data_IF_667648365366
#
_entry.id   IF_667648365366
#
_cell.length_a   1.000
_cell.length_b   1.000
_cell.length_c   1.000
_cell.angle_alpha   90.00
_cell.angle_beta   90.00
_cell.angle_gamma   90.00
#
_symmetry.space_group_name_H-M   'P 1'
#
loop_
_entity.id
_entity.type
_entity.pdbx_description
1 polymer ?
#
# COMPACT_ATOMS: atom_id res chain seq x y z
N UNK A 1 -30.64 9.98 -13.05
CA UNK A 1 -30.70 10.68 -12.13
C UNK A 1 -29.87 9.67 -11.15
N UNK A 2 -30.28 8.36 -11.42
CA UNK A 2 -30.07 7.24 -10.92
C UNK A 2 -28.52 6.93 -11.17
N UNK A 3 -28.02 6.80 -12.52
CA UNK A 3 -26.73 6.63 -12.79
C UNK A 3 -25.56 7.76 -12.03
N UNK A 4 -25.80 8.56 -11.96
CA UNK A 4 -24.79 9.67 -11.41
C UNK A 4 -24.88 9.19 -9.96
N UNK A 5 -25.97 9.30 -8.78
CA UNK A 5 -25.66 8.45 -7.56
C UNK A 5 -24.67 7.38 -7.65
N UNK A 6 -25.18 6.41 -8.42
CA UNK A 6 -24.09 4.99 -8.38
C UNK A 6 -22.48 5.21 -8.66
N UNK A 7 -22.60 5.75 -9.67
CA UNK A 7 -20.77 6.24 -10.04
C UNK A 7 -20.14 7.23 -8.66
N UNK A 8 -21.16 8.39 -7.92
CA UNK A 8 -20.44 8.65 -6.99
C UNK A 8 -20.11 7.80 -6.11
N UNK A 9 -20.97 6.89 -5.30
CA UNK A 9 -20.96 6.08 -4.21
C UNK A 9 -19.65 4.99 -4.20
N UNK A 10 -19.78 4.33 -5.76
CA UNK A 10 -18.34 3.68 -5.83
C UNK A 10 -17.33 4.53 -5.77
N UNK A 11 -17.06 5.74 -6.38
CA UNK A 11 -16.16 6.34 -6.42
C UNK A 11 -15.62 6.83 -4.89
N UNK A 12 -16.52 7.42 -4.20
CA UNK A 12 -16.48 7.01 -2.50
C UNK A 12 -15.44 6.12 -1.78
N UNK A 13 -16.09 4.98 -2.00
CA UNK A 13 -16.42 4.13 -1.81
C UNK A 13 -14.32 3.25 -1.78
N UNK A 14 -14.19 3.54 -3.32
CA UNK A 14 -12.61 3.33 -3.92
C UNK A 14 -12.12 4.35 -2.99
N UNK A 15 -12.15 5.44 -3.01
CA UNK A 15 -11.77 6.97 -1.84
C UNK A 15 -11.00 6.50 -0.98
N UNK A 16 -12.04 5.86 -0.20
CA UNK A 16 -12.04 5.72 1.86
C UNK A 16 -11.20 4.74 1.80
N UNK A 17 -11.27 3.38 0.87
CA UNK A 17 -10.76 2.00 1.03
C UNK A 17 -9.46 2.33 0.86
N UNK A 18 -9.28 3.12 -0.36
CA UNK A 18 -7.29 4.09 -0.64
C UNK A 18 -6.95 4.31 0.44
N UNK A 19 -7.59 5.81 1.01
CA UNK A 19 -7.37 6.31 2.06
C UNK A 19 -7.04 5.35 3.31
N UNK A 20 -7.76 4.16 3.54
CA UNK A 20 -7.83 3.69 5.07
C UNK A 20 -6.63 2.35 4.65
N UNK A 21 -6.36 1.77 3.56
CA UNK A 21 -5.43 0.91 3.47
C UNK A 21 -4.34 1.52 2.62
N UNK A 22 -3.73 2.50 2.35
CA UNK A 22 -2.81 2.99 1.56
C UNK A 22 -2.47 3.75 2.44
N UNK A 23 -2.94 5.51 2.31
CA UNK A 23 -2.36 6.76 2.91
C UNK A 23 -2.36 6.20 4.52
N UNK A 24 -3.01 6.11 5.06
CA UNK A 24 -3.08 5.72 7.19
C UNK A 24 -1.72 4.77 7.08
N UNK A 25 -1.59 3.34 6.55
CA UNK A 25 -0.64 2.48 7.01
C UNK A 25 0.49 3.45 7.16
N UNK A 26 0.96 3.89 5.43
CA UNK A 26 2.34 4.97 5.03
C UNK A 26 2.49 6.22 6.06
N UNK A 27 1.63 6.46 6.76
CA UNK A 27 2.13 7.54 7.34
C UNK A 27 1.83 7.29 8.59
N UNK A 28 1.02 6.33 9.50
CA UNK A 28 1.54 5.47 10.76
C UNK A 28 2.80 4.77 10.81
N UNK A 29 3.24 4.57 9.61
CA UNK A 29 4.77 3.64 10.04
C UNK A 29 5.49 5.38 9.83
N UNK A 30 5.36 5.48 8.79
CA UNK A 30 6.63 6.94 8.74
C UNK A 30 6.56 7.82 10.60
N UNK A 31 5.51 8.11 11.00
CA UNK A 31 5.10 8.74 12.46
C UNK A 31 5.67 7.85 12.96
N UNK A 32 6.13 6.57 13.10
CA UNK A 32 6.45 5.74 13.59
C UNK A 32 8.37 6.02 13.89
N UNK A 33 8.73 6.13 12.56
CA UNK A 33 9.96 5.99 12.17
C UNK A 33 10.35 7.23 12.71
N UNK A 34 9.77 8.47 12.44
CA UNK A 34 10.01 10.01 13.36
C UNK A 34 9.94 10.10 15.13
N UNK A 35 8.76 9.26 15.06
CA UNK A 35 8.86 8.87 16.84
C UNK A 35 9.87 8.48 17.31
N UNK A 36 10.96 7.60 16.86
CA UNK A 36 12.08 7.09 16.83
C UNK A 36 13.46 7.62 17.07
N UNK A 37 13.04 8.69 16.00
CA UNK A 37 13.64 9.40 15.45
C UNK A 37 13.72 10.65 16.51
N UNK A 38 12.88 11.12 17.10
CA UNK A 38 12.50 12.04 18.23
C UNK A 38 13.62 11.74 19.85
N UNK A 39 13.71 10.21 20.20
CA UNK A 39 14.22 10.11 21.44
C UNK A 39 15.67 10.42 20.76
N UNK A 40 16.74 10.86 20.15
CA UNK A 40 17.71 11.63 19.91
C UNK A 40 17.88 12.89 20.09
N UNK A 41 17.22 13.48 20.32
CA UNK A 41 16.82 15.20 20.74
C UNK A 41 17.23 16.07 19.72
N UNK A 42 17.29 15.76 18.20
CA UNK A 42 17.61 16.27 17.10
C UNK A 42 16.89 16.79 15.84
N UNK A 43 15.97 17.65 16.20
CA UNK A 43 15.10 18.27 15.13
C UNK A 43 15.19 18.21 13.96
N UNK A 44 16.64 18.07 13.01
CA UNK A 44 16.67 17.82 11.63
C UNK A 44 16.47 16.44 11.93
N UNK A 45 16.70 15.23 12.82
CA UNK A 45 17.05 14.01 11.76
C UNK A 45 15.23 13.32 11.73
N UNK A 46 13.99 14.10 12.27
CA UNK A 46 12.68 13.88 12.58
C UNK A 46 12.17 13.82 11.69
N UNK A 47 12.83 15.48 10.09
CA UNK A 47 12.30 15.15 8.98
C UNK A 47 12.64 14.25 7.94
N UNK A 48 14.29 13.91 8.24
CA UNK A 48 14.90 13.05 7.44
C UNK A 48 14.06 11.89 7.55
N UNK A 49 13.95 11.31 8.92
CA UNK A 49 13.21 9.90 9.17
C UNK A 49 12.11 9.65 8.40
N UNK A 50 11.09 10.99 8.96
CA UNK A 50 9.56 10.55 8.76
C UNK A 50 9.45 10.59 7.23
N UNK A 51 10.70 11.79 6.30
CA UNK A 51 10.61 11.61 4.71
C UNK A 51 10.65 10.43 3.88
N UNK A 52 11.84 9.87 4.89
CA UNK A 52 12.55 8.12 4.18
C UNK A 52 11.64 7.25 4.55
N UNK A 53 11.11 7.71 5.85
CA UNK A 53 9.84 6.78 6.32
C UNK A 53 8.77 6.56 5.72
N UNK A 54 8.16 7.85 5.01
CA UNK A 54 7.31 7.81 4.09
C UNK A 54 7.29 6.61 2.86
N UNK A 55 8.33 6.98 2.11
CA UNK A 55 9.05 7.09 1.03
C UNK A 55 9.49 5.02 1.53
N UNK A 56 9.66 4.97 1.95
CA UNK A 56 10.19 3.02 2.34
C UNK A 56 9.09 2.86 2.85
N UNK A 57 7.70 3.29 3.57
CA UNK A 57 6.16 2.54 3.88
C UNK A 57 5.35 2.58 2.49
N UNK A 58 5.50 3.76 1.47
CA UNK A 58 5.31 3.59 0.53
C UNK A 58 5.49 2.49 -0.39
N UNK A 59 6.94 2.08 -0.37
CA UNK A 59 7.74 1.48 -1.78
C UNK A 59 7.45 0.25 -1.03
N UNK A 60 7.32 -0.34 -0.05
CA UNK A 60 7.26 -1.52 0.54
C UNK A 60 5.46 -1.78 0.81
N UNK A 61 5.25 -0.94 0.64
CA UNK A 61 3.49 -1.36 0.59
C UNK A 61 3.15 -1.61 -1.15
N UNK A 62 3.52 -0.92 -1.57
CA UNK A 62 3.42 -1.66 -2.93
C UNK A 62 3.80 -2.64 -3.56
N UNK A 63 5.20 -2.69 -3.02
CA UNK A 63 5.63 -3.96 -3.29
C UNK A 63 4.69 -5.38 -2.43
N UNK A 64 4.96 -5.05 -1.80
CA UNK A 64 4.04 -6.52 -0.65
C UNK A 64 2.59 -6.81 -1.22
N UNK A 65 1.92 -5.60 -1.73
CA UNK A 65 0.74 -6.03 -2.13
C UNK A 65 0.48 -6.45 -3.86
N UNK A 66 1.81 -6.52 -4.28
CA UNK A 66 1.82 -6.39 -5.65
C UNK A 66 2.47 -8.49 -5.99
N UNK A 67 1.89 -8.76 -6.96
CA UNK A 67 2.35 -9.81 -7.64
C UNK A 67 2.78 -10.13 -8.74
N UNK A 68 3.01 -9.05 -9.68
CA UNK A 68 3.74 -8.52 -10.68
C UNK A 68 5.52 -8.66 -10.91
N UNK A 69 6.16 -8.88 -11.75
CA UNK A 69 6.85 -8.86 -11.42
C UNK A 69 7.86 -7.25 -12.21
N UNK A 70 7.01 -6.61 -12.84
CA UNK A 70 6.78 -5.22 -12.93
C UNK A 70 7.27 -4.76 -11.83
N UNK A 71 7.18 -5.09 -10.23
CA UNK A 71 8.18 -4.70 -9.19
C UNK A 71 9.58 -4.86 -9.06
N UNK A 72 9.98 -5.59 -9.99
CA UNK A 72 11.45 -5.78 -9.91
C UNK A 72 12.20 -5.04 -10.80
N UNK A 73 11.58 -4.24 -11.53
CA UNK A 73 12.18 -3.33 -12.08
C UNK A 73 11.89 -1.61 -11.62
N UNK A 74 10.86 -1.76 -11.22
CA UNK A 74 10.24 -0.33 -10.61
C UNK A 74 11.00 -0.06 -9.43
N UNK A 75 11.28 -1.17 -8.41
CA UNK A 75 11.98 -0.67 -7.37
C UNK A 75 13.37 -0.33 -7.24
N UNK A 76 14.30 -0.46 -8.40
CA UNK A 76 15.67 -0.53 -8.57
C UNK A 76 15.52 1.72 -8.81
N UNK A 77 14.63 1.04 -10.34
CA UNK A 77 14.20 2.75 -10.61
C UNK A 77 13.98 3.73 -9.51
N UNK A 78 13.38 3.37 -8.65
CA UNK A 78 12.74 4.38 -7.08
C UNK A 78 13.95 4.40 -6.48
N UNK A 79 14.73 3.01 -5.70
CA UNK A 79 15.61 3.40 -4.93
C UNK A 79 17.13 4.02 -5.79
N UNK A 80 17.35 3.75 -7.05
CA UNK A 80 18.08 4.80 -7.76
C UNK A 80 17.77 6.58 -8.37
N UNK A 81 16.47 6.31 -7.69
CA UNK A 81 16.47 8.20 -7.74
C UNK A 81 16.33 8.73 -6.35
N UNK A 82 16.00 7.67 -5.39
CA UNK A 82 16.33 7.98 -4.06
C UNK A 82 17.75 8.38 -3.77
N UNK A 83 18.31 7.05 -4.14
CA UNK A 83 19.71 7.64 -3.73
C UNK A 83 20.24 8.63 -4.80
N UNK A 84 20.10 9.08 -5.83
CA UNK A 84 20.23 9.89 -6.81
C UNK A 84 19.79 11.85 -5.51
N UNK A 85 18.75 11.57 -5.47
CA UNK A 85 18.01 12.70 -4.57
C UNK A 85 18.91 12.70 -3.22
N UNK A 86 19.29 11.68 -2.17
CA UNK A 86 20.13 11.75 -1.32
C UNK A 86 21.39 12.50 -1.80
N UNK A 87 22.43 11.74 -2.28
CA UNK A 87 23.34 12.40 -2.92
C UNK A 87 23.44 14.02 -3.32
N UNK A 88 22.37 13.84 -3.92
CA UNK A 88 22.23 15.94 -4.17
C UNK A 88 21.33 16.81 -3.71
N UNK A 89 20.80 16.27 -2.16
CA UNK A 89 20.84 17.20 -1.17
C UNK A 89 21.19 17.23 0.18
N UNK A 90 21.52 16.46 0.03
CA UNK A 90 23.05 16.34 1.06
C UNK A 90 24.43 17.36 0.88
N UNK A 91 24.82 17.70 -0.26
CA UNK A 91 26.12 18.87 0.63
C UNK A 91 25.41 19.88 -0.48
N UNK A 92 23.78 20.37 -0.30
CA UNK A 92 22.84 21.40 -0.72
C UNK A 92 21.91 21.75 0.63
N UNK A 93 21.85 21.04 1.89
CA UNK A 93 21.25 21.92 2.66
C UNK A 93 21.83 23.29 3.35
N UNK A 94 21.45 24.02 2.75
CA UNK A 94 22.12 25.62 3.31
C UNK A 94 20.97 25.47 4.41
N UNK A 95 21.93 25.75 5.41
CA UNK A 95 21.24 26.57 7.22
C UNK A 95 20.00 27.01 7.34
N UNK A 96 19.43 27.43 5.66
CA UNK A 96 18.65 28.65 6.15
C UNK A 96 16.99 27.81 6.40
N UNK A 97 16.90 26.72 6.12
CA UNK A 97 15.43 25.84 6.44
C UNK A 97 15.70 25.22 7.58
N UNK A 98 16.70 25.33 8.34
CA UNK A 98 16.68 25.11 9.63
C UNK A 98 17.02 26.25 10.90
N UNK A 99 17.08 27.11 10.20
CA UNK A 99 17.06 28.24 11.62
C UNK A 99 18.43 28.17 11.98
N UNK A 100 19.39 27.91 11.55
CA UNK A 100 20.44 28.01 12.07
C UNK A 100 21.44 29.65 11.59
N UNK A 101 21.63 30.41 12.12
CA UNK A 101 22.00 31.45 11.55
C UNK A 101 23.91 31.05 11.95
N UNK A 102 24.36 30.83 10.25
CA UNK A 102 25.33 30.06 10.02
C UNK A 102 26.40 31.63 10.15
N UNK A 103 27.16 32.13 10.90
CA UNK A 103 28.34 32.69 11.02
C UNK A 103 28.79 32.41 9.33
N UNK A 104 29.47 33.12 8.71
CA UNK A 104 30.55 32.95 7.74
C UNK A 104 31.60 33.06 8.19
N UNK A 105 32.11 31.53 8.06
CA UNK A 105 33.39 31.44 8.09
C UNK A 105 33.51 29.78 8.26
N UNK A 106 34.26 28.63 6.92
CA UNK A 106 34.39 27.60 6.76
C UNK A 106 33.27 26.50 6.06
N UNK A 107 33.61 27.12 4.36
CA UNK A 107 33.01 26.29 3.22
C UNK A 107 34.03 24.82 3.18
N UNK A 108 33.51 23.82 3.84
CA UNK A 108 33.26 22.36 4.23
C UNK A 108 31.89 21.87 4.11
N UNK A 109 31.27 21.10 3.33
CA UNK A 109 29.89 20.80 3.80
C UNK A 109 30.30 19.28 4.82
N UNK A 110 30.26 19.73 6.02
CA UNK A 110 30.00 18.85 6.70
C UNK A 110 28.42 18.13 6.68
N UNK A 111 29.07 16.77 5.94
CA UNK A 111 28.08 15.69 5.84
C UNK A 111 27.83 15.28 7.00
N UNK A 112 26.81 15.27 8.27
CA UNK A 112 26.12 15.17 8.81
C UNK A 112 26.28 13.50 8.62
N UNK A 113 26.98 12.59 8.98
CA UNK A 113 27.09 11.13 8.95
C UNK A 113 25.79 10.62 9.74
N UNK A 114 25.88 10.96 10.60
CA UNK A 114 24.07 10.77 11.73
C UNK A 114 22.85 10.94 10.58
N UNK A 115 22.75 11.95 9.90
CA UNK A 115 21.37 12.16 8.65
C UNK A 115 21.20 10.98 8.18
N UNK A 116 22.58 10.53 7.33
CA UNK A 116 22.40 9.77 6.52
C UNK A 116 22.40 8.47 6.76
N UNK A 117 22.99 7.94 8.12
CA UNK A 117 22.61 6.76 8.63
C UNK A 117 21.21 6.79 9.32
N UNK A 118 20.62 7.76 9.26
CA UNK A 118 19.26 7.54 10.29
C UNK A 118 18.04 7.36 8.41
N UNK A 119 18.48 8.29 7.98
CA UNK A 119 17.20 8.08 6.81
C UNK A 119 17.46 6.40 5.74
N UNK A 120 18.50 5.84 5.96
CA UNK A 120 18.64 4.65 5.61
C UNK A 120 18.02 3.94 6.35
N UNK A 121 18.23 3.88 7.81
CA UNK A 121 17.65 3.00 8.88
C UNK A 121 16.36 3.42 8.74
N UNK A 122 15.99 4.30 8.52
CA UNK A 122 14.18 5.12 8.78
C UNK A 122 13.38 4.30 7.38
N UNK A 123 14.43 4.47 6.05
CA UNK A 123 13.66 3.58 4.80
C UNK A 123 13.87 2.29 4.71
N UNK A 124 14.95 1.16 5.60
CA UNK A 124 14.99 -0.01 5.56
C UNK A 124 13.79 -0.73 6.14
N UNK A 125 13.66 0.15 7.79
CA UNK A 125 12.40 -0.34 8.16
C UNK A 125 10.89 -0.14 8.37
N UNK A 126 11.01 1.39 7.63
CA UNK A 126 9.61 1.25 7.22
C UNK A 126 9.10 0.71 5.53
N UNK A 127 10.20 0.80 4.94
CA UNK A 127 10.02 -0.44 3.99
C UNK A 127 9.78 -1.70 4.56
N UNK A 128 10.38 -2.35 5.07
CA UNK A 128 9.89 -4.05 5.70
C UNK A 128 8.12 -4.23 6.09
N UNK A 129 8.14 -2.77 7.21
CA UNK A 129 6.98 -2.77 7.36
C UNK A 129 5.72 -2.62 6.12
N UNK A 130 6.23 -1.67 5.89
CA UNK A 130 5.37 -1.44 4.49
C UNK A 130 4.80 -2.86 3.61
N UNK A 131 6.33 -3.54 3.66
CA UNK A 131 5.59 -4.91 2.54
C UNK A 131 5.11 -5.70 3.77
N UNK A 132 5.54 -6.10 4.65
CA UNK A 132 4.73 -6.96 5.72
C UNK A 132 3.27 -6.58 5.73
N UNK A 133 2.66 -5.43 5.63
CA UNK A 133 1.64 -4.78 5.51
C UNK A 133 0.28 -4.74 4.17
N UNK A 134 1.60 -4.68 3.62
CA UNK A 134 1.40 -5.19 1.57
C UNK A 134 0.61 -6.35 1.55
N UNK A 135 1.47 -7.23 1.87
CA UNK A 135 1.25 -8.89 2.21
C UNK A 135 0.41 -9.21 2.91
N UNK A 136 -0.41 -8.83 4.04
CA UNK A 136 -1.74 -9.26 4.58
C UNK A 136 -2.65 -8.50 3.85
N UNK A 137 -2.70 -7.06 3.40
CA UNK A 137 -3.72 -6.81 2.43
C UNK A 137 -4.03 -7.65 1.23
N UNK A 138 -2.43 -8.33 0.35
CA UNK A 138 -2.58 -9.32 -0.50
C UNK A 138 -3.31 -10.65 -0.15
N UNK A 139 -2.74 -10.83 0.88
CA UNK A 139 -3.62 -12.16 1.71
C UNK A 139 -4.97 -12.47 1.74
N UNK A 140 -5.21 -11.05 2.55
CA UNK A 140 -6.38 -10.96 2.35
C UNK A 140 -7.73 -10.98 1.47
N UNK A 141 -7.09 -10.05 0.58
CA UNK A 141 -7.89 -9.84 -1.03
C UNK A 141 -7.86 -11.68 -1.82
N UNK A 142 -6.66 -12.58 -1.87
CA UNK A 142 -6.19 -13.72 -2.17
C UNK A 142 -7.60 -14.79 -1.49
N UNK A 143 -7.56 -14.48 -0.21
CA UNK A 143 -8.44 -15.62 0.55
C UNK A 143 -10.13 -14.92 0.14
N UNK A 144 -10.34 -13.87 0.16
CA UNK A 144 -11.96 -13.13 -0.18
C UNK A 144 -12.09 -13.74 -1.51
N UNK A 145 -10.94 -13.53 -2.62
CA UNK A 145 -11.34 -14.41 -3.78
C UNK A 145 -11.20 -15.92 -4.25
N UNK A 146 -10.46 -16.46 -2.87
CA UNK A 146 -10.82 -18.41 -2.94
C UNK A 146 -12.42 -18.36 -2.60
N UNK A 147 -12.75 -17.63 -1.51
CA UNK A 147 -13.86 -17.96 -1.01
C UNK A 147 -15.28 -17.74 -2.18
N UNK A 148 -15.24 -16.36 -3.11
CA UNK A 148 -16.07 -16.34 -3.85
C UNK A 148 -16.02 -17.46 -4.90
N UNK A 149 -14.75 -17.71 -5.34
CA UNK A 149 -14.55 -19.24 -6.35
C UNK A 149 -15.32 -20.46 -5.81
N UNK A 150 -15.10 -20.57 -4.48
CA UNK A 150 -15.61 -21.42 -3.90
C UNK A 150 -17.44 -21.86 -3.99
N UNK A 151 -18.06 -20.49 -3.42
CA UNK A 151 -19.13 -20.36 -3.79
C UNK A 151 -19.88 -20.78 -4.72
N UNK A 152 -19.14 -19.72 -5.81
CA UNK A 152 -19.49 -20.11 -7.38
C UNK A 152 -19.51 -21.36 -7.97
N UNK A 153 -18.47 -22.33 -7.51
CA UNK A 153 -18.33 -23.10 -7.66
C UNK A 153 -19.64 -24.38 -7.17
N UNK A 154 -20.17 -24.22 -5.77
CA UNK A 154 -21.30 -24.77 -5.16
C UNK A 154 -22.50 -24.62 -5.86
N UNK A 155 -22.45 -23.45 -6.18
CA UNK A 155 -23.86 -22.49 -6.70
C UNK A 155 -24.06 -23.90 -7.96
N UNK A 156 -22.64 -23.62 -9.25
CA UNK A 156 -22.76 -24.27 -10.40
C UNK A 156 -22.99 -25.69 -10.17
N UNK A 157 -22.23 -26.80 -9.34
CA UNK A 157 -22.23 -27.88 -9.38
C UNK A 157 -23.39 -28.38 -8.23
N UNK A 158 -24.07 -27.81 -7.27
CA UNK A 158 -24.91 -28.33 -6.43
C UNK A 158 -26.51 -28.35 -6.93
N UNK A 159 -26.46 -26.83 -7.18
CA UNK A 159 -27.70 -26.09 -7.53
C UNK A 159 -28.51 -26.34 -9.08
N UNK A 160 -27.59 -26.53 -10.07
CA UNK A 160 -27.87 -26.42 -11.05
C UNK A 160 -28.28 -27.96 -11.76
N UNK A 161 -27.89 -29.10 -10.84
CA UNK A 161 -28.53 -30.41 -11.47
C UNK A 161 -30.00 -30.60 -10.73
N UNK A 162 -29.80 -29.75 -9.53
CA UNK A 162 -31.14 -29.47 -8.62
C UNK A 162 -32.65 -29.34 -9.54
N UNK A 163 -31.67 -28.11 -9.92
CA UNK A 163 -32.69 -27.46 -10.95
C UNK A 163 -33.47 -27.94 -12.45
N UNK A 164 -32.64 -28.94 -12.56
CA UNK A 164 -32.95 -30.17 -13.87
C UNK A 164 -33.64 -31.02 -13.23
N UNK A 165 -33.22 -31.37 -12.32
CA UNK A 165 -34.56 -32.54 -11.98
C UNK A 165 -35.54 -32.02 -11.55
N UNK A 166 -35.71 -31.07 -10.53
CA UNK A 166 -36.86 -30.32 -10.21
C UNK A 166 -38.08 -30.22 -11.60
N UNK A 167 -37.05 -29.72 -12.44
CA UNK A 167 -37.34 -29.19 -14.13
C UNK A 167 -38.07 -30.40 -14.73
N UNK A 168 -37.24 -31.35 -14.80
CA UNK A 168 -37.99 -33.15 -15.38
C UNK A 168 -39.27 -33.47 -14.67
N UNK A 169 -39.50 -33.27 -13.48
CA UNK A 169 -40.24 -33.80 -12.88
C UNK A 169 -42.05 -33.16 -12.77
N UNK A 170 -41.27 -31.61 -12.89
CA UNK A 170 -42.61 -31.44 -12.97
C UNK A 170 -43.31 -31.39 -14.53
N UNK A 171 -41.94 -31.36 -15.21
CA UNK A 171 -42.69 -31.54 -17.32
C UNK A 171 -43.29 -33.12 -17.32
N UNK A 172 -42.54 -33.93 -16.30
CA UNK A 172 -43.34 -35.34 -16.14
C UNK A 172 -44.80 -35.54 -15.61
N UNK A 173 -45.16 -34.36 -14.67
CA UNK A 173 -46.36 -34.32 -14.17
C UNK A 173 -47.26 -33.47 -15.09
N UNK A 174 -46.91 -32.70 -15.61
CA UNK A 174 -47.82 -31.73 -16.48
C UNK A 174 -48.37 -32.65 -17.71
N UNK A 175 -47.66 -33.76 -18.29
CA UNK A 175 -47.59 -34.75 -19.39
C UNK A 175 -48.68 -35.67 -19.20
N UNK A 176 -48.60 -36.27 -17.69
CA UNK A 176 -49.45 -37.05 -17.25
C UNK A 176 -51.19 -36.63 -16.96
N UNK A 177 -51.02 -35.26 -16.53
CA UNK A 177 -52.13 -34.79 -16.04
C UNK A 177 -52.69 -34.09 -17.62
N UNK A 178 -52.33 -33.94 -18.73
CA UNK A 178 -53.02 -33.71 -20.13
C UNK A 178 -53.36 -35.17 -20.79
N UNK A 179 -53.63 -36.31 -20.11
CA UNK A 179 -53.79 -37.57 -21.30
C UNK A 179 -55.17 -37.97 -20.55
N UNK A 180 -55.70 -37.17 -18.88
CA UNK A 180 -57.25 -37.41 -18.68
C UNK A 180 -58.19 -36.70 -19.34
#
# INVERSE_FOLDING_TARGET
MTYFSALFSTLWQHFTISLGFGLVPVLMIALICAVLACLTWRRELILFAFSFGVLGAATGLLTGNSREPVVAAVLPAILALIGAVIVYAFPKVQPSLLGVTQSKADAHPEYKRDVIIVSILALMVSASMGASFGASIREANEAAAFARTREDYLFQNVEVPFMIDKLKNDLANQRAGSAN
#
